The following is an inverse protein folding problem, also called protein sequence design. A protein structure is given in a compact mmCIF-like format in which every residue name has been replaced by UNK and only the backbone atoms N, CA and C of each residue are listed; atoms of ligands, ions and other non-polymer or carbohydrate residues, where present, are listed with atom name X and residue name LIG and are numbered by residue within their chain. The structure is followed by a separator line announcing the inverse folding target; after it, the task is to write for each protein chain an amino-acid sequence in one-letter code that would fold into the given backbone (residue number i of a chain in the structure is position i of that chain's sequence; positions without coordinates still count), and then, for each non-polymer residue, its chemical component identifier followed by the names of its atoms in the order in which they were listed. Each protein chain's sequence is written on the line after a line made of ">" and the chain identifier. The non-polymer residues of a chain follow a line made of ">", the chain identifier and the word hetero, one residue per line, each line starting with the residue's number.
data_IF_240903981330
#
_entry.id   IF_240903981330
#
_cell.length_a   1.000
_cell.length_b   1.000
_cell.length_c   1.000
_cell.angle_alpha   90.00
_cell.angle_beta   90.00
_cell.angle_gamma   90.00
#
_symmetry.space_group_name_H-M   'P 1'
#
loop_
_entity.id
_entity.type
_entity.pdbx_description
1 polymer ?
#
# COMPACT_ATOMS: atom_id res chain seq x y z
N UNK A 1 9.04 2.20 -13.23
CA UNK A 1 9.43 1.13 -14.39
C UNK A 1 7.72 0.55 -14.90
N UNK A 2 7.75 0.45 -16.17
CA UNK A 2 6.12 -0.21 -16.50
C UNK A 2 5.35 -1.48 -16.01
N UNK A 3 6.88 -2.17 -15.50
CA UNK A 3 6.20 -3.27 -14.75
C UNK A 3 5.53 -2.88 -13.50
N UNK A 4 5.95 -1.97 -12.47
CA UNK A 4 5.83 -1.88 -11.37
C UNK A 4 4.05 -1.23 -11.39
N UNK A 5 3.82 -0.09 -12.38
CA UNK A 5 2.90 0.20 -12.53
C UNK A 5 2.04 -0.71 -13.33
N UNK A 6 2.26 -2.00 -13.70
CA UNK A 6 1.14 -3.35 -14.25
C UNK A 6 0.90 -3.86 -12.41
N UNK A 7 2.21 -4.04 -11.74
CA UNK A 7 1.66 -4.96 -10.89
C UNK A 7 0.75 -4.13 -9.81
N UNK A 8 1.13 -2.51 -9.79
CA UNK A 8 -0.32 -1.56 -8.99
C UNK A 8 -1.49 -1.64 -9.54
N UNK A 9 -1.77 -1.28 -10.68
CA UNK A 9 -2.88 -1.29 -11.38
C UNK A 9 -3.67 -2.96 -10.92
N UNK A 10 -3.27 -3.72 -11.01
CA UNK A 10 -3.85 -5.21 -10.82
C UNK A 10 -4.31 -5.45 -9.51
N UNK A 11 -3.28 -5.26 -8.26
CA UNK A 11 -3.65 -4.83 -7.25
C UNK A 11 -4.69 -4.12 -6.62
N UNK A 12 -4.59 -2.39 -7.22
CA UNK A 12 -5.98 -1.95 -7.17
C UNK A 12 -6.88 -2.38 -7.44
N UNK A 13 -7.26 -3.43 -8.19
CA UNK A 13 -8.42 -3.82 -9.03
C UNK A 13 -8.52 -5.32 -7.58
N UNK A 14 -8.08 -5.99 -6.73
CA UNK A 14 -8.58 -6.88 -6.57
C UNK A 14 -9.31 -6.54 -5.09
N UNK A 15 -9.31 -4.91 -4.03
CA UNK A 15 -10.18 -4.97 -3.29
C UNK A 15 -11.88 -5.04 -3.37
N UNK A 16 -11.89 -4.59 -4.97
CA UNK A 16 -13.48 -4.64 -5.50
C UNK A 16 -14.30 -5.79 -5.89
N UNK A 17 -13.01 -7.23 -5.44
CA UNK A 17 -13.34 -8.38 -5.66
C UNK A 17 -13.55 -9.11 -3.92
N UNK A 18 -13.58 -8.58 -3.30
CA UNK A 18 -13.98 -8.43 -1.79
C UNK A 18 -12.36 -9.33 -1.16
N UNK A 19 -11.22 -9.17 -1.25
CA UNK A 19 -10.09 -9.12 -1.41
C UNK A 19 -9.33 -8.39 -0.69
N UNK A 20 -9.04 -8.19 1.16
CA UNK A 20 -8.00 -7.71 1.37
C UNK A 20 -6.81 -7.72 0.82
N UNK A 21 -5.92 -6.76 0.55
CA UNK A 21 -4.16 -6.77 0.02
C UNK A 21 -3.46 -6.54 1.67
N UNK A 22 -2.47 -6.86 1.45
CA UNK A 22 -1.40 -6.06 2.45
C UNK A 22 0.01 -6.30 1.71
N UNK A 23 0.46 -5.31 1.36
CA UNK A 23 2.03 -4.60 1.14
C UNK A 23 3.13 -4.24 1.65
N UNK A 24 4.26 -4.34 1.34
CA UNK A 24 5.17 -4.01 1.84
C UNK A 24 6.00 -3.56 0.41
N UNK A 25 6.95 -1.99 1.03
CA UNK A 25 7.84 -1.80 0.43
C UNK A 25 8.48 -0.69 1.01
N UNK A 26 9.89 -0.73 0.58
CA UNK A 26 10.81 0.65 1.31
C UNK A 26 10.69 2.07 0.39
N UNK A 27 9.53 2.54 -0.61
CA UNK A 27 9.73 3.37 -0.92
C UNK A 27 7.94 4.40 -0.17
N UNK A 28 8.23 4.40 0.72
CA UNK A 28 6.95 5.14 0.88
C UNK A 28 5.54 5.92 0.07
N UNK A 29 6.34 6.54 -1.21
CA UNK A 29 5.46 7.00 -2.33
C UNK A 29 4.64 6.02 -2.73
N UNK A 30 5.12 4.23 -3.06
CA UNK A 30 4.73 3.82 -3.84
C UNK A 30 3.66 3.37 -2.85
N UNK A 31 4.09 3.10 -1.73
CA UNK A 31 3.12 2.39 -0.83
C UNK A 31 1.95 3.06 -0.74
N UNK A 32 2.01 4.80 -0.38
CA UNK A 32 1.14 5.51 -0.23
C UNK A 32 0.10 6.08 -1.79
N UNK A 33 0.61 5.08 -2.61
CA UNK A 33 -0.30 5.37 -4.25
C UNK A 33 -1.05 4.08 -4.51
N UNK A 34 -1.21 3.03 -3.33
CA UNK A 34 -1.79 1.76 -3.32
C UNK A 34 -2.84 1.28 -1.98
N UNK A 35 -2.18 1.67 -1.18
CA UNK A 35 -3.00 1.67 0.10
C UNK A 35 -3.80 2.91 1.00
N UNK A 36 -4.67 2.21 1.50
CA UNK A 36 -5.82 2.69 2.47
C UNK A 36 -5.38 3.61 3.30
N UNK A 37 -4.75 2.55 4.24
CA UNK A 37 -4.50 2.68 5.12
C UNK A 37 -2.10 2.58 4.96
N UNK A 38 -1.51 3.39 5.53
CA UNK A 38 -0.19 3.11 5.16
C UNK A 38 0.19 3.62 7.36
N UNK A 39 0.61 2.26 7.18
CA UNK A 39 1.63 1.75 8.63
C UNK A 39 2.95 2.27 8.14
N UNK A 40 3.67 2.89 9.17
CA UNK A 40 5.44 2.86 8.91
C UNK A 40 5.63 2.04 10.51
N UNK A 41 6.95 0.93 10.09
CA UNK A 41 7.61 -0.27 10.96
C UNK A 41 9.07 0.73 11.68
N UNK A 42 9.09 1.08 13.11
CA UNK A 42 10.53 1.47 12.88
C UNK A 42 11.03 0.34 14.18
N UNK A 43 12.14 -0.43 13.88
CA UNK A 43 12.29 -1.16 15.25
C UNK A 43 11.91 -1.90 16.00
N UNK A 44 10.85 -2.99 15.16
CA UNK A 44 9.65 -3.98 15.28
C UNK A 44 8.14 -3.23 16.12
N UNK A 45 8.27 -1.65 16.02
CA UNK A 45 6.89 -1.07 16.23
C UNK A 45 6.59 -0.14 15.29
N UNK A 46 5.03 -0.13 15.31
CA UNK A 46 4.48 0.47 14.53
C UNK A 46 4.64 2.41 15.08
N UNK A 47 5.07 2.79 14.70
CA UNK A 47 5.20 4.53 14.69
C UNK A 47 4.19 5.49 13.93
N UNK A 48 3.88 4.95 12.96
CA UNK A 48 2.66 6.03 12.33
C UNK A 48 1.59 4.77 11.94
N UNK A 49 0.43 5.52 11.46
CA UNK A 49 -0.77 5.03 10.67
C UNK A 49 -1.42 6.13 10.04
N UNK A 50 -1.09 6.37 8.66
CA UNK A 50 -1.62 7.25 8.09
C UNK A 50 -2.99 6.57 7.02
N UNK A 51 -4.09 6.97 7.70
CA UNK A 51 -5.15 6.92 6.87
C UNK A 51 -5.03 7.69 5.35
N UNK A 52 -5.35 7.38 4.04
CA UNK A 52 -6.23 8.31 2.91
C UNK A 52 -7.61 8.89 3.19
N UNK A 53 -7.83 10.29 3.21
CA UNK A 53 -9.24 10.85 3.05
C UNK A 53 -9.63 10.03 1.92
N UNK A 54 -10.99 9.73 1.93
CA UNK A 54 -12.13 9.62 1.31
C UNK A 54 -12.51 10.52 0.11
#
# INVERSE_FOLDING_TARGET
>A
PALAQRLADVIRGLPGRGAAVLVTDSDPRRVAALADVVYTIERGEIVAADRRAE
#
